data_IF_004908503279
#
_entry.id   IF_004908503279
#
_cell.length_a   1.000
_cell.length_b   1.000
_cell.length_c   1.000
_cell.angle_alpha   90.00
_cell.angle_beta   90.00
_cell.angle_gamma   90.00
#
_symmetry.space_group_name_H-M   'P 1'
#
loop_
_entity.id
_entity.type
_entity.pdbx_description
1 polymer ?
#
# COMPACT_ATOMS: atom_id res chain seq x y z
N UNK A 1 -13.15 -6.26 12.05
CA UNK A 1 -11.89 -5.11 11.06
C UNK A 1 -10.88 -5.84 11.05
N UNK A 2 -10.71 -7.24 11.89
CA UNK A 2 -9.52 -7.78 12.09
C UNK A 2 -9.25 -8.68 10.55
N UNK A 3 -10.25 -9.26 10.10
CA UNK A 3 -10.31 -10.07 8.36
C UNK A 3 -9.74 -8.99 7.64
N UNK A 4 -9.24 -7.72 7.89
CA UNK A 4 -9.17 -7.31 6.76
C UNK A 4 -7.79 -6.86 6.33
N UNK A 5 -6.76 -7.24 7.52
CA UNK A 5 -6.00 -7.28 7.27
C UNK A 5 -5.44 -9.08 6.62
N UNK A 6 -5.97 -10.08 6.27
CA UNK A 6 -6.33 -11.40 5.87
C UNK A 6 -6.47 -10.54 3.91
N UNK A 7 -5.67 -11.42 2.82
CA UNK A 7 -5.73 -11.56 2.08
C UNK A 7 -5.80 -12.72 1.19
N UNK A 8 -6.86 -13.80 0.54
CA UNK A 8 -6.40 -14.63 -0.17
C UNK A 8 -5.26 -14.40 -1.37
N UNK A 9 -4.54 -13.53 -1.43
CA UNK A 9 -3.48 -13.81 -2.55
C UNK A 9 -2.12 -14.14 -2.11
N UNK A 10 -2.11 -14.45 -0.81
CA UNK A 10 -0.59 -15.18 -0.21
C UNK A 10 0.65 -14.19 -0.53
N UNK A 11 0.14 -13.24 -0.48
CA UNK A 11 1.62 -12.04 -0.29
C UNK A 11 0.82 -11.01 0.89
N UNK A 12 0.29 -11.41 1.26
CA UNK A 12 -0.72 -10.45 2.45
C UNK A 12 -0.93 -11.19 3.81
N UNK A 13 -0.26 -11.26 4.63
CA UNK A 13 -0.84 -11.98 6.25
C UNK A 13 -0.07 -11.30 7.26
N UNK A 14 -0.67 -9.54 7.49
CA UNK A 14 0.05 -9.14 8.74
C UNK A 14 -0.32 -8.13 8.73
N UNK A 15 -0.22 -7.27 9.98
CA UNK A 15 -0.63 -5.95 9.90
C UNK A 15 0.57 -4.96 9.87
N UNK A 16 1.58 -5.81 9.42
CA UNK A 16 2.88 -5.33 8.99
C UNK A 16 2.82 -5.25 7.49
N UNK A 17 2.63 -4.66 6.24
CA UNK A 17 2.50 -4.70 4.99
C UNK A 17 3.96 -4.31 4.77
N UNK A 18 5.16 -4.53 5.53
CA UNK A 18 6.04 -4.38 5.30
C UNK A 18 7.07 -6.38 4.75
N UNK A 19 6.42 -7.02 5.11
CA UNK A 19 6.33 -8.70 5.68
C UNK A 19 6.83 -9.17 4.63
N UNK A 20 7.82 -9.75 4.41
CA UNK A 20 8.53 -10.96 3.37
C UNK A 20 8.09 -12.44 3.79
N UNK A 21 8.03 -12.43 2.00
CA UNK A 21 7.43 -14.45 2.25
C UNK A 21 8.63 -14.76 2.13
N UNK A 22 8.60 -16.10 2.29
CA UNK A 22 9.30 -17.28 2.54
C UNK A 22 9.46 -18.00 1.15
N UNK A 23 10.72 -17.98 0.61
CA UNK A 23 11.20 -18.52 -0.93
C UNK A 23 11.04 -19.86 -1.04
N UNK A 24 11.46 -20.61 0.40
CA UNK A 24 11.16 -22.28 0.20
C UNK A 24 9.62 -22.39 1.26
N UNK A 25 8.90 -23.29 0.58
CA UNK A 25 7.75 -23.35 2.22
C UNK A 25 8.39 -25.01 2.93
N UNK A 26 9.05 -25.66 2.32
CA UNK A 26 9.35 -27.19 2.69
C UNK A 26 9.39 -27.21 4.44
N UNK A 27 10.02 -26.14 4.88
CA UNK A 27 9.90 -26.11 6.71
C UNK A 27 8.49 -25.42 7.17
N UNK A 28 7.47 -24.88 6.36
CA UNK A 28 6.65 -24.13 6.86
C UNK A 28 5.47 -25.45 6.61
N UNK A 29 5.28 -26.32 5.67
CA UNK A 29 5.14 -27.24 5.51
C UNK A 29 5.19 -28.90 6.55
N UNK A 30 6.38 -29.06 7.00
CA UNK A 30 7.17 -29.80 7.72
C UNK A 30 6.67 -29.47 9.16
N UNK A 31 6.47 -27.90 9.75
CA UNK A 31 6.05 -27.74 11.23
C UNK A 31 5.35 -26.46 11.03
N UNK A 32 3.96 -26.87 10.32
CA UNK A 32 2.75 -26.05 10.20
C UNK A 32 2.44 -25.06 11.34
N UNK A 33 3.00 -25.65 12.80
CA UNK A 33 2.47 -24.99 14.04
C UNK A 33 3.80 -24.20 14.29
N UNK A 34 4.55 -23.96 14.23
CA UNK A 34 6.34 -23.57 14.53
C UNK A 34 6.45 -22.75 13.41
N UNK A 35 6.19 -22.87 12.40
CA UNK A 35 7.15 -21.90 11.16
C UNK A 35 5.56 -21.39 10.37
N UNK A 36 5.71 -20.40 10.23
CA UNK A 36 4.46 -19.06 9.42
C UNK A 36 4.64 -19.57 8.09
N UNK A 37 4.05 -18.76 7.37
CA UNK A 37 4.30 -18.29 5.97
C UNK A 37 5.08 -17.36 5.51
N UNK A 38 5.06 -16.46 6.31
CA UNK A 38 5.81 -15.51 6.25
C UNK A 38 6.90 -15.38 7.09
N UNK A 39 8.13 -14.76 6.60
CA UNK A 39 9.85 -14.97 7.14
C UNK A 39 9.84 -13.73 8.15
N UNK A 40 8.50 -13.65 9.15
CA UNK A 40 9.03 -12.81 10.47
C UNK A 40 8.85 -13.46 11.93
N UNK A 41 9.43 -13.10 12.69
CA UNK A 41 9.22 -14.08 13.93
C UNK A 41 8.17 -13.97 14.77
N UNK A 42 7.12 -13.07 14.34
CA UNK A 42 5.77 -13.36 14.81
C UNK A 42 4.52 -14.49 13.90
N UNK A 43 4.96 -14.86 12.64
CA UNK A 43 4.01 -15.86 11.78
C UNK A 43 2.93 -16.86 12.28
N UNK A 44 4.38 -17.45 12.69
CA UNK A 44 3.53 -18.59 13.64
C UNK A 44 2.22 -18.22 14.69
N UNK A 45 2.94 -17.08 15.98
CA UNK A 45 1.62 -16.45 16.59
C UNK A 45 0.66 -15.70 16.50
N UNK A 46 0.84 -15.15 14.60
CA UNK A 46 -0.55 -14.36 14.15
C UNK A 46 -1.48 -15.89 13.84
N UNK A 47 -0.80 -16.20 13.08
CA UNK A 47 -1.78 -17.81 12.80
C UNK A 47 -2.35 -18.87 14.17
N UNK A 48 -1.43 -18.76 15.14
CA UNK A 48 -2.37 -19.31 16.33
C UNK A 48 -3.31 -18.46 17.04
N UNK A 49 -3.08 -17.16 16.96
CA UNK A 49 -4.43 -16.36 17.11
C UNK A 49 -5.56 -16.84 16.61
N UNK A 50 -5.60 -16.71 15.74
CA UNK A 50 -6.36 -16.74 14.19
C UNK A 50 -7.03 -17.66 14.37
N UNK A 51 -6.33 -19.14 14.71
CA UNK A 51 -6.74 -20.52 14.97
C UNK A 51 -7.67 -20.73 16.35
N UNK A 52 -7.10 -20.20 17.53
CA UNK A 52 -7.94 -20.06 18.95
C UNK A 52 -9.36 -19.05 18.53
N UNK A 53 -9.38 -18.08 17.62
CA UNK A 53 -10.67 -17.11 17.23
C UNK A 53 -11.36 -18.43 16.65
N UNK A 54 -10.64 -19.17 15.70
CA UNK A 54 -11.89 -19.73 15.00
C UNK A 54 -12.03 -20.70 15.54
N UNK A 55 -11.31 -21.35 16.65
CA UNK A 55 -11.99 -22.52 17.25
C UNK A 55 -12.99 -22.13 18.22
N UNK A 56 -12.84 -20.92 19.48
CA UNK A 56 -13.31 -20.52 19.88
C UNK A 56 -14.54 -19.66 19.46
N UNK A 57 -15.01 -18.92 18.70
CA UNK A 57 -16.13 -19.14 18.21
C UNK A 57 -16.73 -19.67 16.94
N UNK A 58 -16.12 -21.01 16.49
CA UNK A 58 -16.60 -21.75 14.99
C UNK A 58 -17.00 -21.41 14.17
N UNK A 59 -15.86 -20.29 13.90
CA UNK A 59 -15.77 -19.09 12.83
C UNK A 59 -15.08 -19.82 11.81
N UNK A 60 -15.92 -19.92 10.47
CA UNK A 60 -15.22 -20.46 9.04
C UNK A 60 -13.90 -19.34 8.91
N UNK A 61 -14.51 -18.41 9.25
CA UNK A 61 -13.85 -16.67 8.50
C UNK A 61 -12.30 -16.55 8.71
N UNK A 62 -12.62 -16.83 10.47
CA UNK A 62 -11.27 -16.95 10.94
C UNK A 62 -10.14 -18.44 10.56
N UNK A 63 -10.99 -19.27 10.65
CA UNK A 63 -10.07 -20.28 9.81
C UNK A 63 -9.46 -19.92 9.10
N UNK A 64 -10.36 -19.43 7.81
CA UNK A 64 -9.59 -19.13 6.31
C UNK A 64 -8.62 -18.32 6.97
N UNK A 65 -8.74 -16.87 7.44
CA UNK A 65 -7.49 -16.12 8.14
C UNK A 65 -6.11 -16.96 8.69
N UNK A 66 -6.55 -17.99 9.26
CA UNK A 66 -5.59 -18.54 10.18
C UNK A 66 -5.03 -19.61 9.07
N UNK A 67 -5.62 -20.20 8.26
CA UNK A 67 -4.82 -21.04 6.39
C UNK A 67 -3.77 -19.80 5.74
N UNK A 68 -4.46 -18.85 5.40
CA UNK A 68 -3.37 -17.60 4.94
C UNK A 68 -2.19 -17.44 5.21
N UNK A 69 -2.17 -17.04 6.97
CA UNK A 69 -1.34 -16.83 7.72
C UNK A 69 0.01 -17.87 8.15
N UNK A 70 -0.92 -19.36 7.91
CA UNK A 70 -0.26 -20.55 8.44
C UNK A 70 0.41 -20.95 7.06
N UNK A 71 -0.34 -20.76 6.05
CA UNK A 71 0.73 -22.19 5.08
C UNK A 71 0.41 -20.89 3.36
N UNK A 72 0.05 -19.99 3.80
CA UNK A 72 -0.43 -18.71 2.43
C UNK A 72 -1.32 -19.04 1.91
N UNK A 73 -2.52 -19.54 1.77
CA UNK A 73 -3.50 -19.37 1.57
C UNK A 73 -4.13 -20.59 0.63
N UNK A 74 -4.58 -20.82 -0.62
CA UNK A 74 -5.40 -21.16 -1.43
C UNK A 74 -5.45 -20.47 -2.71
N UNK A 75 -5.08 -21.43 -3.94
CA UNK A 75 -4.92 -20.49 -5.18
C UNK A 75 -6.55 -20.27 -5.39
N UNK A 76 -6.74 -19.64 -6.47
CA UNK A 76 -8.19 -19.12 -7.24
C UNK A 76 -8.55 -20.04 -7.56
N UNK A 77 -8.02 -21.72 -8.19
CA UNK A 77 -9.05 -22.38 -8.64
C UNK A 77 -9.25 -23.13 -7.40
N UNK A 78 -8.74 -23.24 -6.12
CA UNK A 78 -8.64 -24.12 -4.93
C UNK A 78 -8.04 -25.46 -4.80
N UNK A 79 -6.69 -25.68 -6.19
CA UNK A 79 -5.80 -26.79 -5.97
C UNK A 79 -4.79 -26.72 -5.49
N UNK A 80 -4.12 -27.61 -4.41
CA UNK A 80 -3.28 -27.32 -3.65
C UNK A 80 -2.41 -28.89 -4.02
N UNK A 81 -0.65 -28.65 -3.81
CA UNK A 81 -0.22 -29.48 -3.42
C UNK A 81 -0.21 -30.46 -2.72
N UNK A 82 0.17 -31.99 -2.76
CA UNK A 82 -0.07 -32.72 -1.80
C UNK A 82 0.92 -32.72 -0.48
N UNK A 83 1.46 -31.72 -0.33
CA UNK A 83 2.31 -31.61 0.83
C UNK A 83 1.49 -30.48 1.60
N UNK A 84 0.63 -29.71 0.97
CA UNK A 84 -0.10 -28.53 1.47
C UNK A 84 -1.00 -29.09 2.10
N UNK A 85 -1.58 -29.72 1.47
CA UNK A 85 -2.75 -30.58 2.31
C UNK A 85 -2.88 -31.75 3.31
N UNK A 86 -1.17 -32.08 3.24
CA UNK A 86 -0.60 -32.97 4.54
C UNK A 86 -0.81 -32.08 5.75
N UNK A 87 -0.09 -30.79 5.29
CA UNK A 87 0.33 -29.50 6.33
C UNK A 87 -0.79 -29.18 6.99
N UNK A 88 -1.67 -28.77 5.85
CA UNK A 88 -3.38 -28.12 6.42
C UNK A 88 -3.71 -29.51 7.53
N UNK A 89 -4.03 -31.13 6.90
CA UNK A 89 -4.54 -32.13 7.82
C UNK A 89 -4.26 -31.91 8.89
N UNK A 90 -2.52 -31.46 9.08
CA UNK A 90 -1.98 -31.53 10.80
C UNK A 90 -2.16 -30.36 11.72
N UNK A 91 -2.36 -29.29 10.96
CA UNK A 91 -2.64 -28.42 11.52
C UNK A 91 -3.89 -28.27 12.42
N UNK A 92 -4.74 -28.29 11.38
CA UNK A 92 -6.33 -27.94 11.27
C UNK A 92 -7.21 -29.19 11.62
N UNK A 93 -6.44 -30.75 12.09
CA UNK A 93 -7.18 -31.49 12.60
C UNK A 93 -8.91 -31.56 12.91
N UNK A 94 -8.74 -30.32 14.20
CA UNK A 94 -9.80 -30.41 15.21
C UNK A 94 -10.75 -29.62 14.15
N UNK A 95 -10.46 -29.17 13.48
CA UNK A 95 -11.56 -28.35 12.54
C UNK A 95 -12.46 -29.46 11.54
N UNK A 96 -11.10 -29.98 10.51
CA UNK A 96 -11.49 -31.40 10.13
C UNK A 96 -12.41 -32.52 10.44
N UNK A 97 -11.88 -32.95 11.35
CA UNK A 97 -13.02 -33.72 12.58
C UNK A 97 -14.36 -33.79 12.71
N UNK A 98 -14.82 -32.07 12.86
CA UNK A 98 -15.94 -31.48 13.20
C UNK A 98 -16.59 -30.81 11.68
N UNK A 99 -16.06 -31.32 10.85
CA UNK A 99 -16.44 -30.56 9.28
C UNK A 99 -16.78 -28.98 8.93
N UNK A 100 -15.74 -28.67 10.33
CA UNK A 100 -15.39 -26.52 9.88
C UNK A 100 -14.37 -26.79 8.66
N UNK A 101 -14.97 -26.26 7.92
CA UNK A 101 -14.65 -25.26 6.64
C UNK A 101 -14.05 -24.08 6.52
N UNK A 102 -12.42 -23.71 5.84
CA UNK A 102 -12.40 -22.30 5.59
C UNK A 102 -13.23 -21.58 4.82
N UNK A 103 -13.70 -20.31 4.92
CA UNK A 103 -14.77 -19.61 4.54
C UNK A 103 -13.87 -18.42 4.30
N UNK A 104 -13.96 -18.12 2.82
CA UNK A 104 -13.23 -16.33 2.51
C UNK A 104 -14.70 -15.88 3.18
N UNK A 105 -14.05 -14.55 4.28
CA UNK A 105 -15.27 -13.63 4.47
C UNK A 105 -15.31 -12.53 2.98
N UNK A 106 -16.81 -12.61 2.89
CA UNK A 106 -17.39 -11.21 2.53
C UNK A 106 -17.08 -9.94 2.48
N UNK A 107 -16.23 -9.09 1.73
CA UNK A 107 -15.41 -8.04 1.90
C UNK A 107 -16.48 -7.18 0.75
N UNK A 108 -16.02 -5.42 0.90
CA UNK A 108 -16.33 -4.57 0.37
C UNK A 108 -15.30 -3.16 0.17
N UNK A 109 -15.25 -2.54 -0.57
CA UNK A 109 -14.64 -1.35 -0.43
C UNK A 109 -15.20 -0.20 0.99
N UNK A 110 -14.73 -0.38 1.82
CA UNK A 110 -14.97 0.56 2.95
C UNK A 110 -14.33 1.31 3.93
N UNK A 111 -14.58 2.59 4.45
CA UNK A 111 -13.92 3.36 5.66
C UNK A 111 -13.40 2.30 6.94
N UNK A 112 -12.35 2.48 7.32
CA UNK A 112 -12.07 1.76 8.21
C UNK A 112 -12.10 2.10 9.74
N UNK A 113 -12.32 1.81 10.65
CA UNK A 113 -12.93 2.81 11.95
C UNK A 113 -11.95 1.98 12.78
N UNK A 114 -11.09 2.67 13.95
CA UNK A 114 -10.34 2.37 14.97
C UNK A 114 -11.38 1.45 15.84
N UNK A 115 -12.19 1.82 16.22
CA UNK A 115 -13.74 0.82 17.10
C UNK A 115 -15.12 1.05 16.15
N UNK A 116 -15.44 -0.19 15.64
CA UNK A 116 -16.86 0.11 15.74
C UNK A 116 -18.29 0.12 16.57
N UNK A 117 -17.49 0.22 17.49
CA UNK A 117 -18.70 0.20 18.84
C UNK A 117 -17.89 1.80 19.84
N UNK A 118 -17.20 1.81 19.96
CA UNK A 118 -16.67 3.15 20.55
C UNK A 118 -15.66 3.70 20.44
N UNK A 119 -15.54 5.47 19.86
CA UNK A 119 -14.57 6.16 19.58
C UNK A 119 -14.46 5.43 17.56
N UNK A 120 -15.45 5.87 17.00
CA UNK A 120 -15.64 5.83 15.75
C UNK A 120 -14.48 6.24 14.62
N UNK A 121 -13.60 6.78 15.04
CA UNK A 121 -12.14 7.08 14.58
C UNK A 121 -11.82 6.38 13.13
N UNK A 122 -12.23 7.10 12.18
CA UNK A 122 -11.77 6.56 10.66
C UNK A 122 -10.54 6.91 10.68
N UNK A 123 -9.25 5.48 10.54
CA UNK A 123 -8.40 5.35 10.23
C UNK A 123 -7.92 4.61 9.12
N UNK A 124 -8.62 4.30 8.19
CA UNK A 124 -8.29 3.50 6.95
C UNK A 124 -9.02 3.53 5.83
N UNK A 125 -8.41 3.49 4.62
CA UNK A 125 -9.77 3.08 3.74
C UNK A 125 -9.04 1.67 2.76
N UNK A 126 -10.04 0.81 2.54
CA UNK A 126 -10.25 -0.44 2.06
C UNK A 126 -10.56 -0.47 1.09
N UNK A 127 -9.77 -0.95 -0.26
CA UNK A 127 -10.40 -1.02 -1.81
C UNK A 127 -10.58 -2.24 -2.04
N UNK A 128 -11.28 -3.02 -2.01
CA UNK A 128 -11.45 -4.28 -2.51
C UNK A 128 -13.35 -4.46 -3.40
N UNK A 129 -13.52 -5.63 -3.86
CA UNK A 129 -14.90 -6.32 -3.73
C UNK A 129 -14.85 -7.53 -3.60
N UNK A 130 -14.24 -7.75 -2.44
CA UNK A 130 -13.62 -9.49 -2.19
C UNK A 130 -12.02 -9.36 -1.74
N UNK A 131 -12.19 -10.62 -0.91
CA UNK A 131 -10.65 -11.05 -0.52
C UNK A 131 -10.18 -12.45 -1.12
N UNK A 132 -11.07 -13.08 -1.90
CA UNK A 132 -10.55 -14.41 -2.42
C UNK A 132 -9.15 -14.04 -2.85
N UNK A 133 -8.75 -15.51 -3.22
CA UNK A 133 -7.06 -15.14 -4.17
C UNK A 133 -7.52 -14.28 -5.68
N UNK A 134 -6.43 -13.71 -5.97
CA UNK A 134 -6.28 -13.25 -7.07
C UNK A 134 -7.16 -11.82 -7.58
N UNK A 135 -8.18 -11.45 -6.40
CA UNK A 135 -8.59 -10.01 -6.16
C UNK A 135 -7.93 -8.90 -5.94
N UNK A 136 -8.45 -7.77 -6.42
CA UNK A 136 -7.40 -6.45 -6.24
C UNK A 136 -7.45 -5.86 -5.12
N UNK A 137 -6.82 -5.75 -4.17
CA UNK A 137 -6.84 -4.82 -3.18
C UNK A 137 -5.72 -3.58 -3.06
N UNK A 138 -6.23 -2.51 -2.76
CA UNK A 138 -5.66 -1.21 -2.22
C UNK A 138 -6.28 -0.95 -0.66
N UNK A 139 -5.37 -0.37 -0.30
CA UNK A 139 -5.56 0.49 0.85
C UNK A 139 -4.56 1.56 1.71
N UNK A 140 -5.11 2.46 2.43
CA UNK A 140 -4.41 3.80 2.87
C UNK A 140 -4.71 4.04 4.35
N UNK A 141 -3.56 4.57 4.97
CA UNK A 141 -3.82 5.12 6.17
C UNK A 141 -4.43 6.78 6.23
N UNK A 142 -5.57 6.99 7.25
CA UNK A 142 -6.16 8.01 7.79
C UNK A 142 -5.56 8.87 9.04
N UNK A 143 -4.18 8.28 9.53
CA UNK A 143 -3.99 9.05 10.79
C UNK A 143 -3.46 10.20 10.50
N UNK A 144 -4.09 11.41 11.17
CA UNK A 144 -3.36 12.64 11.02
C UNK A 144 -2.33 13.02 12.38
N UNK A 145 -2.71 12.06 13.61
CA UNK A 145 -1.75 12.60 14.71
C UNK A 145 -0.55 11.54 14.82
N UNK A 146 0.21 11.99 15.65
CA UNK A 146 1.29 10.96 15.58
C UNK A 146 1.29 10.38 16.94
N UNK A 147 1.20 8.94 16.75
CA UNK A 147 1.28 8.02 18.06
C UNK A 147 2.95 7.68 18.28
N UNK A 148 3.59 6.97 19.34
CA UNK A 148 4.92 6.60 19.48
C UNK A 148 5.30 5.98 18.66
N UNK A 149 3.91 4.82 18.16
CA UNK A 149 4.20 3.77 17.14
C UNK A 149 3.61 3.65 15.79
N UNK A 150 3.10 4.87 15.34
CA UNK A 150 3.12 5.18 13.85
C UNK A 150 3.19 6.49 13.61
N UNK A 151 4.59 6.45 13.01
CA UNK A 151 4.97 8.15 12.08
C UNK A 151 3.23 8.91 10.91
N UNK A 152 3.30 9.98 10.98
CA UNK A 152 1.99 10.56 10.35
C UNK A 152 2.48 10.06 9.02
N UNK A 153 1.32 8.85 8.69
CA UNK A 153 0.70 8.29 7.94
C UNK A 153 -0.36 8.64 7.44
N UNK A 154 -0.41 10.00 6.93
CA UNK A 154 -1.81 10.66 6.51
C UNK A 154 -2.04 10.59 4.81
N UNK A 155 -2.95 9.87 4.65
CA UNK A 155 -3.28 9.32 3.33
C UNK A 155 -2.42 8.53 2.24
N UNK A 156 -1.25 7.92 3.02
CA UNK A 156 -0.05 6.84 2.61
C UNK A 156 -0.89 5.42 1.95
N UNK A 157 -0.65 5.30 0.79
CA UNK A 157 -1.25 3.75 -0.04
C UNK A 157 -0.13 3.04 0.98
N UNK A 158 -0.63 2.15 1.28
CA UNK A 158 0.38 1.03 2.71
C UNK A 158 0.01 -0.20 1.29
N UNK A 159 -0.74 -0.52 0.86
CA UNK A 159 -0.60 -1.67 0.12
C UNK A 159 -1.04 -1.61 -1.22
N UNK A 160 -1.14 -2.23 -2.12
CA UNK A 160 -1.58 -2.26 -3.41
C UNK A 160 -1.29 -3.82 -4.05
N UNK A 161 -2.52 -4.70 -4.54
CA UNK A 161 -1.69 -5.79 -4.67
C UNK A 161 -2.93 -6.43 -6.11
N UNK A 162 -2.84 -7.77 -6.57
CA UNK A 162 -3.90 -7.99 -7.59
C UNK A 162 -3.06 -9.31 -8.37
N UNK A 163 -4.03 -10.48 -8.42
CA UNK A 163 -3.49 -11.45 -9.06
C UNK A 163 -2.39 -12.31 -8.30
N UNK A 164 -2.63 -12.15 -6.71
CA UNK A 164 -1.03 -12.85 -6.28
C UNK A 164 -0.22 -12.01 -6.31
N UNK A 165 -0.23 -11.08 -6.70
CA UNK A 165 1.23 -10.28 -6.70
C UNK A 165 1.07 -8.64 -6.04
N UNK A 166 1.80 -8.11 -5.66
CA UNK A 166 2.50 -7.01 -4.84
C UNK A 166 2.84 -5.91 -5.22
N UNK A 167 2.62 -4.71 -6.12
CA UNK A 167 2.79 -3.93 -6.61
C UNK A 167 3.63 -2.37 -5.70
N UNK A 168 3.28 -2.27 -5.03
CA UNK A 168 3.70 -1.12 -3.91
C UNK A 168 3.25 -1.80 -2.58
N UNK A 169 4.18 -1.33 -1.90
CA UNK A 169 4.74 -1.97 -0.30
C UNK A 169 5.16 -0.36 0.35
N UNK A 170 4.67 0.15 1.19
CA UNK A 170 5.26 0.67 2.28
C UNK A 170 3.90 0.69 3.29
N UNK A 171 4.85 0.03 4.23
CA UNK A 171 4.17 0.20 6.03
C UNK A 171 3.97 0.91 6.70
N UNK A 172 4.81 2.33 5.98
CA UNK A 172 4.91 3.47 6.53
C UNK A 172 5.25 3.27 8.70
N UNK A 173 5.29 2.50 8.71
CA UNK A 173 4.83 2.18 10.54
C UNK A 173 6.03 2.31 11.25
N UNK A 174 7.79 2.05 10.41
CA UNK A 174 8.64 2.51 11.17
C UNK A 174 10.03 3.43 9.82
N UNK A 175 8.94 3.88 9.39
CA UNK A 175 9.60 4.68 7.84
C UNK A 175 10.44 5.92 8.31
N UNK A 176 10.65 6.64 9.83
CA UNK A 176 11.25 7.81 10.44
C UNK A 176 11.09 7.99 11.73
N UNK A 177 12.32 6.44 11.83
CA UNK A 177 13.02 6.61 13.42
C UNK A 177 14.20 7.16 13.74
N UNK A 178 13.80 8.35 14.49
CA UNK A 178 15.27 9.09 14.62
C UNK A 178 15.53 9.10 16.11
N UNK A 179 16.53 9.12 16.48
CA UNK A 179 17.00 9.31 18.11
C UNK A 179 17.90 11.08 17.94
N UNK A 180 17.23 11.66 18.65
CA UNK A 180 17.94 13.04 18.67
C UNK A 180 16.97 13.93 16.95
N UNK A 181 18.43 13.64 16.48
CA UNK A 181 18.74 14.50 14.85
C UNK A 181 19.32 13.44 14.15
N UNK A 182 19.31 12.24 14.80
CA UNK A 182 19.90 11.00 13.97
C UNK A 182 19.20 10.21 13.43
N UNK A 183 19.30 9.78 12.02
CA UNK A 183 18.48 8.55 11.25
C UNK A 183 19.01 7.36 12.10
N UNK A 184 17.89 6.71 12.69
CA UNK A 184 18.44 5.21 13.76
C UNK A 184 18.25 4.00 12.24
N UNK A 185 16.98 4.00 11.67
CA UNK A 185 17.11 3.14 10.69
C UNK A 185 15.19 3.50 10.21
N UNK A 186 14.79 2.69 8.99
CA UNK A 186 13.95 2.93 8.15
C UNK A 186 13.56 4.13 7.53
N UNK A 187 13.35 4.12 5.97
CA UNK A 187 12.82 5.16 5.62
C UNK A 187 13.72 6.67 5.72
N UNK A 188 13.56 7.52 4.25
CA UNK A 188 14.65 8.74 4.24
C UNK A 188 13.86 10.06 4.46
N UNK A 189 12.63 9.81 5.16
CA UNK A 189 11.68 10.41 5.10
C UNK A 189 9.91 10.46 3.98
N UNK A 190 9.58 11.60 3.98
CA UNK A 190 8.47 11.05 3.40
C UNK A 190 8.33 10.85 2.48
N UNK A 191 9.66 11.09 1.58
CA UNK A 191 9.85 10.83 0.03
C UNK A 191 9.78 9.66 0.17
N UNK A 192 10.00 8.17 0.93
CA UNK A 192 9.63 6.80 1.14
C UNK A 192 8.40 6.73 1.26
N UNK A 193 7.15 7.60 1.43
CA UNK A 193 6.25 6.92 0.99
C UNK A 193 5.17 6.96 -0.23
N UNK A 194 4.21 6.44 -0.66
CA UNK A 194 3.27 6.66 -1.44
C UNK A 194 2.56 7.61 -0.99
N UNK A 195 2.80 8.67 -1.31
CA UNK A 195 2.02 9.99 -1.03
C UNK A 195 1.93 11.55 -2.03
N UNK A 196 1.21 12.73 -1.93
CA UNK A 196 1.29 13.65 -2.66
C UNK A 196 2.60 14.37 -1.63
N UNK A 197 3.34 15.08 -2.16
CA UNK A 197 4.85 15.62 -1.79
C UNK A 197 4.97 16.87 -1.98
N UNK A 198 4.58 17.54 -1.03
CA UNK A 198 5.00 19.30 -1.24
C UNK A 198 6.25 19.78 -0.40
N UNK A 199 7.48 20.14 -1.59
CA UNK A 199 8.93 20.42 -1.40
C UNK A 199 8.94 21.75 -1.09
N UNK A 200 9.81 22.20 -0.21
CA UNK A 200 10.03 23.95 -0.82
C UNK A 200 11.21 23.80 -2.35
N UNK A 201 11.08 24.75 -3.04
CA UNK A 201 12.01 24.84 -4.27
C UNK A 201 13.61 24.84 -3.46
N UNK A 202 14.07 25.37 -2.53
CA UNK A 202 15.78 24.92 -2.06
C UNK A 202 15.86 23.73 -1.76
N UNK A 203 15.15 22.68 -1.71
CA UNK A 203 15.56 21.62 -1.54
C UNK A 203 15.12 20.52 -3.17
N UNK A 204 16.19 19.52 -3.45
CA UNK A 204 15.30 18.89 -4.74
C UNK A 204 14.65 17.97 -4.41
N UNK A 205 13.96 17.95 -5.12
CA UNK A 205 12.12 16.98 -5.38
C UNK A 205 13.08 15.74 -5.87
N UNK A 206 12.20 14.46 -5.48
CA UNK A 206 11.74 14.38 -3.83
C UNK A 206 12.32 14.18 -2.96
N UNK A 207 13.78 14.59 -2.69
CA UNK A 207 14.75 14.57 -1.60
C UNK A 207 14.08 15.30 -0.42
N UNK A 208 13.29 15.02 0.57
CA UNK A 208 12.90 15.14 1.54
C UNK A 208 13.90 15.63 2.45
N UNK A 209 14.00 17.08 3.50
CA UNK A 209 15.31 17.73 4.20
C UNK A 209 14.97 16.73 5.47
N UNK A 210 14.15 15.75 5.38
CA UNK A 210 14.08 15.12 6.55
C UNK A 210 15.28 14.02 6.51
N UNK A 211 16.32 14.45 5.70
CA UNK A 211 18.13 13.74 5.54
C UNK A 211 18.99 15.16 6.37
N UNK A 212 18.30 16.32 6.57
CA UNK A 212 19.39 17.41 6.93
C UNK A 212 18.72 18.22 7.63
N UNK A 213 17.05 17.83 8.55
CA UNK A 213 16.24 19.15 8.27
C UNK A 213 16.48 20.81 8.57
N UNK A 214 15.76 21.43 8.41
CA UNK A 214 15.95 23.03 9.00
C UNK A 214 14.49 23.20 9.19
N UNK A 215 13.87 24.46 10.13
CA UNK A 215 12.90 24.64 11.13
C UNK A 215 11.50 24.28 9.97
N UNK A 216 11.27 24.49 8.52
CA UNK A 216 10.16 24.84 8.14
C UNK A 216 9.63 23.54 7.77
N UNK A 217 10.21 22.24 8.36
CA UNK A 217 10.00 20.82 7.77
C UNK A 217 9.32 20.25 9.07
N UNK A 218 9.71 21.03 10.04
CA UNK A 218 8.96 20.53 11.48
C UNK A 218 7.38 21.55 11.58
N UNK A 219 6.91 22.09 10.98
CA UNK A 219 5.45 22.35 10.47
C UNK A 219 4.46 21.47 9.91
N UNK A 220 5.20 20.19 9.42
CA UNK A 220 4.58 18.76 9.26
C UNK A 220 3.93 18.03 9.80
N UNK A 221 5.18 18.49 11.21
CA UNK A 221 4.65 16.75 12.28
C UNK A 221 3.27 17.12 13.28
N UNK A 222 2.57 18.30 13.24
CA UNK A 222 1.65 18.74 13.52
C UNK A 222 0.61 19.14 13.08
N UNK A 223 0.40 19.49 11.53
CA UNK A 223 -0.76 20.50 10.59
C UNK A 223 -1.47 19.98 10.28
N UNK A 224 -1.03 18.54 9.32
CA UNK A 224 -2.21 17.82 8.72
C UNK A 224 -3.27 17.32 9.93
N UNK A 225 -4.62 17.85 9.62
CA UNK A 225 -6.31 17.42 10.17
C UNK A 225 -6.81 16.30 9.69
N UNK A 226 -7.31 15.12 9.43
CA UNK A 226 -8.03 14.24 8.84
C UNK A 226 -9.54 15.43 8.56
N UNK A 227 -10.03 15.17 7.53
CA UNK A 227 -11.18 16.00 7.57
C UNK A 227 -12.27 14.07 7.15
N UNK A 228 -12.81 14.02 8.41
CA UNK A 228 -13.64 12.75 8.32
C UNK A 228 -14.95 12.95 7.28
N UNK A 229 -15.71 13.84 7.47
CA UNK A 229 -17.07 13.97 6.49
C UNK A 229 -16.19 14.09 4.83
N UNK A 230 -14.95 13.67 4.14
CA UNK A 230 -14.90 13.76 2.98
C UNK A 230 -14.34 12.43 2.79
N UNK A 231 -14.49 11.41 3.80
CA UNK A 231 -13.67 10.32 3.67
C UNK A 231 -15.26 9.22 3.52
N UNK A 232 -15.01 8.69 2.02
CA UNK A 232 -15.71 7.67 1.69
C UNK A 232 -15.26 6.71 0.91
N UNK A 233 -15.94 5.31 1.10
CA UNK A 233 -15.89 4.38 0.15
C UNK A 233 -16.86 3.16 0.06
N UNK A 234 -16.79 3.00 -1.42
CA UNK A 234 -18.24 1.93 -1.73
C UNK A 234 -17.61 1.11 -2.83
N UNK A 235 -18.45 0.08 -3.51
CA UNK A 235 -18.26 -0.44 -4.43
C UNK A 235 -19.43 0.12 -5.78
N UNK A 236 -19.24 -0.11 -7.16
CA UNK A 236 -20.12 -0.17 -7.79
C UNK A 236 -20.48 -1.39 -8.93
N UNK A 237 -22.01 -1.51 -9.51
CA UNK A 237 -21.91 -2.96 -10.05
C UNK A 237 -21.32 -3.86 -10.29
N UNK A 238 -20.07 -3.16 -11.31
CA UNK A 238 -18.70 -3.95 -11.80
C UNK A 238 -17.68 -4.56 -10.75
N UNK A 239 -17.61 -4.39 -9.73
CA UNK A 239 -16.89 -4.82 -8.80
C UNK A 239 -15.93 -4.10 -8.67
N UNK A 240 -15.92 -2.74 -9.14
CA UNK A 240 -14.90 -1.25 -8.96
C UNK A 240 -15.00 -1.00 -7.63
N UNK A 241 -13.78 -0.78 -6.79
CA UNK A 241 -13.97 -0.29 -5.76
C UNK A 241 -13.41 1.62 -6.15
N UNK A 242 -14.69 2.42 -5.46
CA UNK A 242 -14.42 3.75 -5.46
C UNK A 242 -13.38 3.96 -3.47
N UNK A 243 -12.55 5.11 -3.32
CA UNK A 243 -12.22 5.75 -2.41
C UNK A 243 -12.09 7.27 -2.84
N UNK A 244 -12.68 7.60 -1.09
CA UNK A 244 -12.03 9.67 -0.95
C UNK A 244 -11.67 9.64 0.67
N UNK A 245 -10.70 10.33 0.65
CA UNK A 245 -10.41 11.18 2.18
C UNK A 245 -9.73 12.38 1.30
N UNK A 246 -9.99 13.17 2.52
CA UNK A 246 -8.69 14.51 2.69
C UNK A 246 -8.45 15.17 3.90
N UNK A 247 -7.61 16.08 4.05
CA UNK A 247 -6.46 16.17 5.18
C UNK A 247 -6.36 18.18 4.98
N UNK A 248 -6.79 18.91 5.79
CA UNK A 248 -6.50 19.94 5.93
C UNK A 248 -5.13 20.24 6.35
N UNK A 249 -4.99 21.36 6.17
CA UNK A 249 -3.24 22.02 6.86
C UNK A 249 -2.14 21.08 6.28
N UNK A 250 -2.42 20.33 4.98
CA UNK A 250 -1.47 19.82 4.51
C UNK A 250 0.06 20.17 3.87
N UNK A 251 0.85 20.11 5.00
CA UNK A 251 2.10 21.21 4.67
C UNK A 251 1.70 22.73 4.32
N UNK A 252 0.49 22.92 5.09
CA UNK A 252 0.66 24.19 5.58
C UNK A 252 -0.57 25.16 5.86
N UNK A 253 -0.50 25.70 7.24
CA UNK A 253 -2.37 26.57 6.87
C UNK A 253 -2.99 26.39 5.71
N UNK A 254 -4.78 26.29 5.81
CA UNK A 254 -5.43 26.35 4.82
C UNK A 254 -5.45 25.93 3.57
N UNK A 255 -4.36 25.12 3.60
CA UNK A 255 -3.89 24.14 2.43
C UNK A 255 -5.23 23.08 2.81
N UNK A 256 -5.14 22.35 1.37
CA UNK A 256 -6.09 20.89 1.67
C UNK A 256 -5.88 19.91 0.59
N UNK A 257 -5.89 18.85 0.85
CA UNK A 257 -5.42 17.50 0.18
C UNK A 257 -6.85 17.08 -0.03
N UNK A 258 -7.08 16.63 -0.85
CA UNK A 258 -7.79 15.53 -1.28
C UNK A 258 -7.47 14.49 -1.89
N UNK A 259 -7.99 13.11 -2.02
CA UNK A 259 -7.18 12.11 -3.01
C UNK A 259 -8.37 11.52 -2.64
N UNK A 260 -8.70 10.61 -4.56
CA UNK A 260 -9.91 10.35 -4.72
C UNK A 260 -8.88 8.99 -5.43
N UNK A 261 -9.91 7.87 -5.07
CA UNK A 261 -9.08 6.41 -5.91
C UNK A 261 -10.16 5.40 -6.25
N UNK A 262 -9.74 4.82 -7.75
CA UNK A 262 -10.47 3.78 -8.26
C UNK A 262 -9.67 2.83 -8.20
N UNK A 263 -9.98 1.35 -7.69
CA UNK A 263 -9.52 -0.08 -7.94
C UNK A 263 -10.24 -0.69 -9.05
N UNK A 264 -9.44 -1.18 -10.06
CA UNK A 264 -10.93 -1.39 -10.81
C UNK A 264 -10.80 -2.77 -10.76
N UNK A 265 -12.36 -3.72 -11.05
CA UNK A 265 -12.13 -5.47 -10.35
C UNK A 265 -11.26 -5.94 -11.56
N UNK A 266 -10.24 -5.78 -12.22
CA UNK A 266 -9.39 -5.95 -13.48
C UNK A 266 -7.64 -5.42 -12.70
N UNK A 267 -8.02 -4.66 -11.67
CA UNK A 267 -6.45 -4.73 -10.81
C UNK A 267 -6.06 -2.95 -10.91
N UNK A 268 -6.37 -2.24 -11.98
CA UNK A 268 -6.39 -0.98 -12.29
C UNK A 268 -6.25 0.07 -11.14
N UNK A 269 -5.54 0.63 -10.50
CA UNK A 269 -5.47 1.91 -9.51
C UNK A 269 -5.29 3.51 -10.37
N UNK A 270 -6.14 4.28 -10.17
CA UNK A 270 -6.05 5.19 -11.18
C UNK A 270 -6.28 5.99 -8.95
N UNK A 271 -5.49 7.22 -9.05
CA UNK A 271 -5.16 8.13 -8.23
C UNK A 271 -5.39 9.33 -8.55
N UNK A 272 -6.43 10.16 -8.34
CA UNK A 272 -6.27 11.70 -8.42
C UNK A 272 -6.29 12.57 -7.19
N UNK A 273 -5.21 13.15 -7.06
CA UNK A 273 -5.07 14.61 -6.46
C UNK A 273 -5.43 15.85 -6.57
N UNK A 274 -6.18 16.12 -5.44
CA UNK A 274 -6.45 17.79 -5.29
C UNK A 274 -5.73 18.74 -4.41
N UNK A 275 -5.01 18.90 -4.64
CA UNK A 275 -4.11 20.40 -3.94
C UNK A 275 -4.39 21.51 -3.75
N UNK A 276 -5.05 22.12 -2.98
CA UNK A 276 -5.49 23.42 -2.63
C UNK A 276 -4.22 23.89 -2.24
N UNK A 277 -3.72 25.19 -2.92
CA UNK A 277 -2.68 25.45 -2.20
C UNK A 277 -2.50 27.00 -0.70
N UNK A 278 -2.77 26.67 0.21
CA UNK A 278 -2.77 27.42 1.66
C UNK A 278 -2.09 28.75 0.91
N UNK A 279 -2.57 29.85 1.37
CA UNK A 279 -1.63 31.24 0.70
C UNK A 279 -0.29 31.34 1.35
N UNK A 280 0.09 30.92 2.71
CA UNK A 280 1.41 31.33 3.36
C UNK A 280 2.28 30.23 2.55
N UNK A 281 2.24 29.77 1.68
CA UNK A 281 2.82 28.94 0.86
C UNK A 281 4.07 29.83 -0.16
N UNK A 282 2.71 30.93 -0.81
CA UNK A 282 3.59 31.49 -1.79
C UNK A 282 3.56 30.87 -3.01
N UNK A 283 4.90 30.92 -4.00
CA UNK A 283 5.41 30.54 -4.99
C UNK A 283 6.77 29.50 -5.44
N UNK A 284 6.99 29.32 -3.46
CA UNK A 284 8.70 28.39 -3.21
C UNK A 284 8.13 27.37 -3.10
N UNK A 285 7.17 26.79 -3.54
CA UNK A 285 6.86 25.16 -3.28
C UNK A 285 6.82 24.10 -4.63
N UNK A 286 7.44 23.01 -4.72
CA UNK A 286 6.87 22.08 -5.90
C UNK A 286 6.03 20.96 -5.04
N UNK A 287 4.99 20.50 -6.00
CA UNK A 287 3.96 19.23 -5.17
C UNK A 287 4.23 18.27 -6.80
N UNK A 288 3.77 17.39 -6.32
CA UNK A 288 3.16 16.22 -7.00
C UNK A 288 3.42 15.08 -6.39
N UNK A 289 3.21 13.90 -7.00
CA UNK A 289 2.70 12.35 -6.41
C UNK A 289 4.52 11.43 -6.50
N UNK A 290 4.59 10.28 -5.53
CA UNK A 290 6.02 10.27 -5.40
C UNK A 290 5.26 8.31 -5.02
N UNK A 291 5.98 7.70 -5.82
CA UNK A 291 5.84 5.83 -5.83
C UNK A 291 6.85 4.96 -5.51
N UNK A 292 6.64 4.19 -5.04
CA UNK A 292 7.75 3.65 -4.50
C UNK A 292 7.27 2.14 -5.49
N UNK A 293 8.20 2.02 -6.78
CA UNK A 293 8.25 0.94 -7.10
C UNK A 293 9.38 -0.38 -6.90
N UNK A 294 9.33 -1.76 -7.00
CA UNK A 294 10.48 -2.83 -7.09
C UNK A 294 11.56 -2.05 -7.85
N UNK A 295 12.63 -2.21 -7.76
CA UNK A 295 13.98 -2.00 -7.74
C UNK A 295 14.00 -2.35 -9.51
N UNK A 296 14.81 -1.43 -10.29
CA UNK A 296 15.07 -2.26 -11.81
C UNK A 296 16.81 -1.87 -11.96
N UNK A 297 17.36 -3.22 -11.97
CA UNK A 297 18.90 -2.75 -11.95
C UNK A 297 19.15 -2.53 -13.23
N UNK A 298 20.23 -1.68 -13.56
CA UNK A 298 20.63 -0.84 -15.05
C UNK A 298 19.35 0.37 -15.13
N UNK A 299 18.20 0.46 -14.41
CA UNK A 299 17.92 1.84 -14.90
C UNK A 299 18.61 3.52 -14.03
N UNK A 300 18.46 3.78 -14.99
CA UNK A 300 19.28 5.18 -15.23
C UNK A 300 18.30 5.95 -14.18
N UNK A 301 19.03 6.58 -13.00
CA UNK A 301 17.92 7.71 -12.38
C UNK A 301 18.35 8.94 -12.22
N UNK A 302 17.81 9.74 -11.50
CA UNK A 302 17.59 11.74 -12.44
C UNK A 302 16.48 11.52 -12.95
N UNK A 303 15.97 12.72 -13.50
CA UNK A 303 15.44 13.48 -14.38
C UNK A 303 15.19 12.57 -15.82
N UNK A 304 13.92 11.99 -16.29
CA UNK A 304 13.78 11.44 -17.32
C UNK A 304 12.36 12.37 -18.39
N UNK A 305 12.38 12.28 -19.76
CA UNK A 305 11.38 12.93 -20.30
C UNK A 305 10.20 12.45 -19.95
N UNK A 306 10.24 10.94 -20.34
CA UNK A 306 8.93 10.02 -20.33
C UNK A 306 8.22 10.16 -18.80
N UNK A 307 6.56 10.22 -18.70
CA UNK A 307 5.52 10.28 -17.97
C UNK A 307 5.43 8.86 -17.50
N UNK A 308 6.04 7.64 -17.52
CA UNK A 308 6.10 6.50 -17.35
C UNK A 308 7.06 5.79 -16.56
N UNK A 309 6.77 5.10 -15.69
CA UNK A 309 7.70 3.76 -15.38
C UNK A 309 7.17 2.08 -15.42
N UNK A 310 8.19 1.76 -15.78
CA UNK A 310 7.54 -0.29 -15.41
C UNK A 310 8.32 -0.87 -14.22
N UNK A 311 7.91 -1.73 -13.07
CA UNK A 311 9.06 -2.47 -12.30
C UNK A 311 8.27 -3.41 -12.20
N UNK A 312 8.73 -4.75 -11.81
CA UNK A 312 8.16 -6.08 -11.84
C UNK A 312 7.33 -6.03 -10.02
N UNK A 313 6.59 -6.67 -9.62
CA UNK A 313 5.97 -6.85 -8.30
C UNK A 313 7.16 -7.45 -7.10
N UNK A 314 6.94 -6.47 -6.05
CA UNK A 314 8.18 -6.35 -5.13
C UNK A 314 7.91 -8.05 -4.78
N UNK A 315 6.46 -8.79 -4.63
CA UNK A 315 6.14 -10.15 -4.00
C UNK A 315 4.89 -11.03 -4.76
N UNK A 316 5.43 -12.38 -4.89
CA UNK A 316 3.93 -12.90 -5.34
C UNK A 316 3.94 -13.84 -4.55
N UNK A 317 2.55 -15.04 -4.87
CA UNK A 317 1.89 -15.71 -4.59
C UNK A 317 2.68 -17.08 -4.75
N UNK A 318 2.77 -17.74 -4.06
CA UNK A 318 3.45 -19.23 -4.09
C UNK A 318 2.58 -19.94 -4.84
N UNK A 319 1.17 -19.21 -5.40
CA UNK A 319 0.76 -20.06 -6.33
C UNK A 319 0.33 -19.16 -8.35
N UNK A 320 1.34 -18.42 -7.79
CA UNK A 320 1.37 -17.41 -8.94
C UNK A 320 2.97 -17.43 -9.63
N UNK A 321 2.94 -18.20 -10.99
CA UNK A 321 3.66 -19.17 -11.42
C UNK A 321 4.34 -17.37 -12.41
N UNK A 322 3.37 -16.78 -13.69
CA UNK A 322 3.71 -15.71 -14.39
C UNK A 322 3.99 -14.78 -13.77
N UNK A 323 5.27 -14.09 -13.56
CA UNK A 323 5.78 -13.00 -13.38
C UNK A 323 5.17 -11.48 -13.71
N UNK A 324 4.82 -11.06 -12.02
CA UNK A 324 3.47 -9.77 -12.65
C UNK A 324 4.71 -8.93 -12.25
N UNK A 325 4.31 -7.76 -12.78
CA UNK A 325 4.41 -6.14 -12.64
C UNK A 325 3.90 -4.97 -13.32
N UNK A 326 3.70 -3.59 -13.08
CA UNK A 326 3.21 -2.25 -12.83
C UNK A 326 3.56 -1.91 -13.56
N UNK A 327 2.92 -1.03 -14.51
CA UNK A 327 3.26 0.56 -15.02
C UNK A 327 2.37 1.69 -14.15
N UNK A 328 3.08 2.62 -14.08
CA UNK A 328 2.74 3.81 -13.54
C UNK A 328 3.08 4.52 -14.84
N UNK A 329 1.76 5.25 -14.98
CA UNK A 329 1.64 6.65 -16.11
C UNK A 329 1.63 7.47 -14.90
N UNK A 330 1.79 8.95 -14.94
CA UNK A 330 1.34 9.50 -14.56
C UNK A 330 1.14 10.60 -15.60
N UNK A 331 -0.44 11.42 -15.11
CA UNK A 331 -0.57 12.51 -16.15
C UNK A 331 0.12 13.57 -16.60
N UNK A 332 0.78 14.35 -17.83
CA UNK A 332 1.58 14.92 -18.64
C UNK A 332 0.56 16.15 -17.93
N UNK A 333 1.05 17.41 -17.19
CA UNK A 333 0.15 18.66 -17.41
C UNK A 333 1.09 19.97 -16.54
N UNK A 334 0.93 20.69 -17.65
CA UNK A 334 1.66 22.33 -17.12
C UNK A 334 3.40 22.19 -16.80
N UNK A 335 4.40 21.84 -17.17
CA UNK A 335 5.61 21.44 -16.81
C UNK A 335 5.67 20.47 -15.77
N UNK A 336 5.53 19.24 -16.31
CA UNK A 336 5.77 18.35 -15.06
C UNK A 336 7.36 17.88 -15.22
N UNK A 337 7.91 17.50 -13.99
CA UNK A 337 9.60 16.62 -14.27
C UNK A 337 9.23 15.54 -13.44
N UNK A 338 9.44 14.75 -14.38
CA UNK A 338 9.39 12.88 -14.03
C UNK A 338 11.15 12.48 -13.69
N UNK A 339 10.87 11.55 -13.03
CA UNK A 339 12.27 10.97 -12.85
C UNK A 339 11.99 10.17 -11.91
N UNK A 340 13.54 9.43 -11.47
CA UNK A 340 13.65 8.54 -10.64
C UNK A 340 15.06 8.46 -9.19
N UNK A 341 14.88 8.04 -8.35
CA UNK A 341 15.54 7.65 -6.96
C UNK A 341 15.98 6.27 -6.62
N UNK A 342 16.81 6.07 -6.24
CA UNK A 342 17.16 4.70 -5.30
C UNK A 342 17.21 5.08 -4.08
N UNK A 343 16.40 4.22 -3.69
CA UNK A 343 16.36 4.04 -1.63
C UNK A 343 17.43 2.89 -1.44
N UNK A 344 18.20 3.12 -0.87
CA UNK A 344 18.76 2.10 -0.28
C UNK A 344 18.68 1.42 0.95
N UNK A 345 17.86 1.78 2.12
CA UNK A 345 17.12 1.46 3.13
C UNK A 345 15.97 1.90 3.44
N UNK A 346 15.26 0.60 3.98
CA UNK A 346 14.22 0.74 4.34
C UNK A 346 13.93 0.27 6.05
N UNK A 347 13.10 0.10 6.70
CA UNK A 347 13.27 -1.13 7.62
C UNK A 347 11.95 -2.30 7.21
N UNK A 348 11.42 -2.35 6.55
CA UNK A 348 10.37 -2.97 5.96
C UNK A 348 10.20 -3.65 4.60
N UNK A 349 11.13 -2.89 3.63
CA UNK A 349 11.44 -3.38 2.36
C UNK A 349 12.63 -3.37 1.78
N UNK A 350 12.94 -4.29 0.96
CA UNK A 350 14.28 -4.60 -0.17
C UNK A 350 14.62 -3.22 -0.59
N UNK A 351 15.56 -2.98 -1.08
CA UNK A 351 16.19 -1.58 -2.22
C UNK A 351 14.96 -1.23 -2.87
N UNK A 352 14.38 -0.22 -2.88
CA UNK A 352 13.16 0.25 -3.94
C UNK A 352 13.72 1.21 -5.19
N UNK A 353 13.04 1.55 -5.82
CA UNK A 353 13.05 3.17 -6.94
C UNK A 353 11.68 3.90 -6.60
N UNK A 354 11.86 4.80 -6.14
CA UNK A 354 10.98 6.20 -6.14
C UNK A 354 10.82 6.54 -7.18
N UNK A 355 9.85 6.32 -8.20
CA UNK A 355 9.11 7.14 -9.45
C UNK A 355 8.60 8.51 -8.66
N UNK A 356 9.18 9.61 -9.70
CA UNK A 356 8.28 11.48 -8.98
C UNK A 356 7.73 11.70 -10.33
N UNK A 357 6.87 12.33 -10.05
CA UNK A 357 6.29 13.41 -11.03
C UNK A 357 6.27 14.88 -9.90
N UNK A 358 6.81 15.99 -9.94
CA UNK A 358 6.22 17.44 -10.05
C UNK A 358 6.46 19.12 -10.40
N UNK A 359 5.70 19.37 -10.19
CA UNK A 359 5.53 21.01 -10.90
C UNK A 359 5.69 22.38 -10.03
N UNK A 360 6.08 23.27 -10.00
CA UNK A 360 5.47 24.41 -9.40
C UNK A 360 4.35 24.82 -8.99
N UNK A 361 4.43 24.99 -7.66
CA UNK A 361 2.73 25.60 -7.36
C UNK A 361 2.53 27.31 -6.44
N UNK A 362 1.59 27.39 -6.83
CA UNK A 362 1.54 28.45 -6.12
C UNK A 362 0.16 28.67 -5.36
N UNK A 363 0.42 29.70 -4.58
CA UNK A 363 -0.77 30.30 -3.17
C UNK A 363 -2.07 30.24 -4.12
N UNK A 364 -3.26 29.98 -3.02
CA UNK A 364 -4.45 30.09 -3.76
C UNK A 364 -4.86 29.20 -4.85
N UNK A 365 -4.41 28.95 -5.49
CA UNK A 365 -4.22 27.53 -6.53
C UNK A 365 -4.81 26.53 -6.06
N UNK A 366 -5.48 25.95 -6.93
CA UNK A 366 -6.13 24.08 -6.91
C UNK A 366 -5.23 23.49 -7.76
N UNK A 367 -4.36 22.58 -7.45
CA UNK A 367 -3.17 21.98 -8.45
C UNK A 367 -3.92 19.92 -8.20
N UNK A 368 -4.06 19.85 -9.71
CA UNK A 368 -4.49 18.57 -9.81
C UNK A 368 -3.45 17.39 -10.11
N UNK A 369 -3.37 16.50 -9.75
CA UNK A 369 -2.38 15.08 -10.51
C UNK A 369 -3.55 13.99 -10.45
N UNK A 370 -2.78 12.93 -11.41
CA UNK A 370 -3.31 12.06 -11.86
C UNK A 370 -2.65 10.77 -11.90
N UNK A 371 -2.58 9.87 -11.39
CA UNK A 371 -1.81 8.68 -12.04
C UNK A 371 -2.36 6.93 -11.97
N UNK A 372 -2.28 6.80 -13.20
CA UNK A 372 -2.75 5.21 -13.26
C UNK A 372 -2.14 4.23 -13.24
N UNK A 373 -1.96 3.14 -12.45
CA UNK A 373 -1.34 2.06 -11.95
C UNK A 373 -1.69 0.92 -12.79
N UNK A 374 -1.12 0.16 -13.54
CA UNK A 374 -1.65 -0.99 -14.81
C UNK A 374 -1.04 -1.99 -14.54
N UNK A 375 -1.23 -3.00 -13.50
CA UNK A 375 -0.59 -4.37 -13.60
C UNK A 375 -0.95 -5.07 -15.05
N UNK A 376 0.64 -5.89 -14.79
CA UNK A 376 0.16 -6.76 -15.94
C UNK A 376 1.46 -7.66 -16.34
N UNK A 377 1.59 -8.74 -16.64
CA UNK A 377 2.34 -9.77 -16.86
C UNK A 377 3.89 -9.41 -17.47
N UNK A 378 4.87 -9.60 -16.49
CA UNK A 378 6.09 -9.18 -17.13
C UNK A 378 6.49 -9.65 -18.53
N UNK A 379 6.04 -10.52 -18.98
CA UNK A 379 6.46 -10.64 -20.61
C UNK A 379 5.63 -9.52 -21.68
N UNK A 380 5.17 -8.64 -20.99
CA UNK A 380 4.60 -7.90 -21.81
C UNK A 380 5.20 -6.26 -21.05
N UNK A 381 5.78 -5.65 -22.12
CA UNK A 381 6.58 -4.59 -21.89
C UNK A 381 5.79 -3.71 -21.41
N UNK A 382 6.33 -2.60 -20.34
CA UNK A 382 5.23 -1.48 -19.85
C UNK A 382 5.27 -0.65 -20.67
N UNK A 383 6.30 -0.22 -22.14
CA UNK A 383 6.01 0.44 -23.13
C UNK A 383 5.42 0.04 -23.68
N UNK A 384 4.40 -0.86 -23.78
CA UNK A 384 3.92 -1.35 -24.76
C UNK A 384 1.84 -1.29 -23.85
N UNK A 385 2.07 -1.57 -22.98
CA UNK A 385 0.70 -1.14 -21.54
C UNK A 385 1.05 0.15 -21.85
N UNK A 386 1.70 1.32 -21.66
CA UNK A 386 1.51 2.63 -21.54
C UNK A 386 1.45 3.03 -22.79
N UNK A 387 1.64 2.49 -23.76
CA UNK A 387 0.92 3.15 -25.23
C UNK A 387 -0.89 3.23 -25.23
N UNK A 388 -1.53 2.14 -24.59
CA UNK A 388 -2.81 2.08 -24.04
C UNK A 388 -3.50 2.58 -23.34
N UNK A 389 -3.05 3.57 -22.68
CA UNK A 389 -3.00 4.14 -21.72
C UNK A 389 -3.41 5.77 -21.95
N UNK A 390 -4.79 6.58 -21.78
CA UNK A 390 -5.20 7.51 -22.46
C UNK A 390 -5.25 8.58 -20.92
N UNK A 391 -5.11 9.66 -20.44
CA UNK A 391 -5.32 10.08 -19.22
C UNK A 391 -5.69 11.64 -20.21
N UNK A 392 -6.76 12.00 -19.22
CA UNK A 392 -7.42 13.86 -19.70
C UNK A 392 -7.35 14.41 -18.09
N UNK A 393 -7.11 15.28 -17.83
CA UNK A 393 -7.46 16.18 -16.57
C UNK A 393 -8.18 17.52 -17.14
N UNK A 394 -9.92 17.59 -17.16
CA UNK A 394 -10.80 18.48 -16.99
C UNK A 394 -10.26 19.62 -15.95
N UNK A 395 -10.28 21.18 -16.84
CA UNK A 395 -10.21 22.54 -16.36
C UNK A 395 -10.72 22.51 -14.94
#
# INVERSE_FOLDING_TARGET
RCLQFANGNGVRGGPNCGIRQRTDFSSVYADPWNVGYYDVETSSRDAHFWYRMAQHYKAPEYLWAAEQVALGGRPPDGHVPPTYQTAYNKRFTWFVERGIEPRVPKMQAKVGLLSGLKKKIKERIYLNDGVEAGKPFAAFFLYDKKDSHLDNVSGFLYEYSYNGAKFLHSSGKYNNVYSGTDIRGGGSGNESLDALLVVHNRHQFPVHPDRKGDERDYRRMYMAKHLPDFTHAENNDSGDAYGQFSFADYFGPESRWTRKVVLTAGGYLVVADEYKVGQTLGQKYHAGPVWHLARVDGRKVGRQKDNWFGAPSFAQAWWQKEKQGVTLVIHDHRHMVFGTINQSHSQDLDPNTTAYAYRPIEAGRTERFLSVLVPHELSTSAGTVFRRVKTTVSK
#
